data_IF_293900901041
#
_entry.id   IF_293900901041
#
_cell.length_a   1.000
_cell.length_b   1.000
_cell.length_c   1.000
_cell.angle_alpha   90.00
_cell.angle_beta   90.00
_cell.angle_gamma   90.00
#
_symmetry.space_group_name_H-M   'P 1'
#
loop_
_entity.id
_entity.type
_entity.pdbx_description
1 polymer ?
#
# COMPACT_ATOMS: atom_id res chain seq x y z
N UNK A 1 -17.74 -2.56 14.97
CA UNK A 1 -17.87 -3.78 13.69
C UNK A 1 -17.48 -3.05 12.90
N UNK A 2 -15.88 -3.56 12.35
CA UNK A 2 -14.71 -3.73 11.09
C UNK A 2 -15.93 -4.52 9.98
N UNK A 3 -16.41 -3.66 9.37
CA UNK A 3 -17.06 -3.54 7.74
C UNK A 3 -16.19 -4.49 7.22
N UNK A 4 -16.59 -6.12 7.48
CA UNK A 4 -15.12 -6.88 6.14
C UNK A 4 -15.29 -6.04 4.90
N UNK A 5 -13.69 -5.49 4.89
CA UNK A 5 -13.57 -4.88 3.64
C UNK A 5 -13.58 -5.78 2.37
N UNK A 6 -13.90 -6.63 2.46
CA UNK A 6 -14.41 -7.66 1.64
C UNK A 6 -16.04 -7.18 1.27
N UNK A 7 -16.42 -7.15 0.35
CA UNK A 7 -17.65 -6.79 -0.23
C UNK A 7 -18.18 -8.31 -1.24
N UNK A 8 -17.26 -9.09 -0.75
CA UNK A 8 -17.51 -10.38 -1.85
C UNK A 8 -17.30 -10.28 -3.38
N UNK A 9 -16.54 -9.01 -3.48
CA UNK A 9 -16.09 -8.54 -4.98
C UNK A 9 -14.66 -9.35 -5.61
N UNK A 10 -13.79 -9.27 -3.97
CA UNK A 10 -12.62 -9.23 -3.67
C UNK A 10 -11.99 -10.57 -3.29
N UNK A 11 -11.36 -11.36 -4.67
CA UNK A 11 -10.76 -12.92 -4.86
C UNK A 11 -9.24 -12.54 -3.94
N UNK A 12 -9.38 -13.66 -3.10
CA UNK A 12 -7.88 -13.71 -2.18
C UNK A 12 -7.12 -14.90 -3.38
N UNK A 13 -5.99 -14.25 -3.94
CA UNK A 13 -5.22 -15.31 -4.54
C UNK A 13 -4.32 -15.51 -3.75
N UNK A 14 -4.29 -16.63 -3.70
CA UNK A 14 -3.47 -17.26 -2.47
C UNK A 14 -2.31 -18.12 -2.98
N UNK A 15 -1.99 -17.74 -4.25
CA UNK A 15 -0.21 -17.95 -4.47
C UNK A 15 0.91 -16.76 -4.59
N UNK A 16 0.00 -15.44 -4.55
CA UNK A 16 0.27 -13.92 -4.52
C UNK A 16 0.22 -13.60 -2.83
N UNK A 17 -0.63 -14.42 -2.04
CA UNK A 17 -0.91 -13.84 -0.46
C UNK A 17 -1.79 -12.45 -0.30
N UNK A 18 -2.36 -12.03 -1.96
CA UNK A 18 -2.65 -10.81 -1.35
C UNK A 18 -4.09 -11.29 -1.98
N UNK A 19 -5.13 -9.84 -2.07
CA UNK A 19 -6.50 -10.22 -2.56
C UNK A 19 -6.57 -8.78 -3.82
N UNK A 20 -6.65 -9.56 -4.66
CA UNK A 20 -7.15 -8.91 -6.47
C UNK A 20 -7.48 -7.86 -6.26
N UNK A 21 -8.83 -7.16 -5.67
CA UNK A 21 -9.36 -6.33 -5.73
C UNK A 21 -9.17 -5.15 -4.83
N UNK A 22 -8.15 -5.26 -3.85
CA UNK A 22 -8.13 -4.19 -2.88
C UNK A 22 -6.19 -4.33 -2.32
N UNK A 23 -5.72 -5.54 -2.83
CA UNK A 23 -3.97 -6.00 -2.84
C UNK A 23 -3.87 -5.91 -1.34
N UNK A 24 -4.53 -6.16 -0.23
CA UNK A 24 -4.61 -6.79 1.51
C UNK A 24 -3.94 -7.98 1.44
N UNK A 25 -3.36 -8.20 2.90
CA UNK A 25 -3.76 -9.62 2.44
C UNK A 25 -5.07 -9.93 3.25
N UNK A 26 -5.34 -12.02 4.25
CA UNK A 26 -5.95 -11.91 4.68
C UNK A 26 -6.30 -11.53 5.70
N UNK A 27 -5.13 -11.14 6.47
CA UNK A 27 -4.82 -11.00 7.79
C UNK A 27 -5.20 -9.21 7.80
N UNK A 28 -4.92 -8.77 7.07
CA UNK A 28 -5.31 -7.01 7.04
C UNK A 28 -6.73 -7.53 7.07
N UNK A 29 -6.93 -7.70 6.27
CA UNK A 29 -8.75 -7.97 5.72
C UNK A 29 -9.73 -8.64 6.97
N UNK A 30 -8.86 -9.50 7.57
CA UNK A 30 -10.16 -10.04 9.26
C UNK A 30 -9.47 -8.97 10.44
N UNK A 31 -8.46 -8.06 9.96
CA UNK A 31 -8.30 -6.53 10.97
C UNK A 31 -7.55 -7.53 11.99
N UNK A 32 -7.17 -8.50 11.66
CA UNK A 32 -5.68 -8.78 12.57
C UNK A 32 -4.57 -8.14 12.57
N UNK A 33 -4.56 -7.41 14.14
CA UNK A 33 -3.82 -6.65 13.73
C UNK A 33 -2.17 -7.06 13.65
N UNK A 34 -1.79 -6.40 12.05
CA UNK A 34 -0.33 -6.80 11.77
C UNK A 34 0.88 -5.88 12.28
N UNK A 35 2.01 -6.52 12.98
CA UNK A 35 2.75 -5.76 13.53
C UNK A 35 3.48 -4.58 11.95
N UNK A 36 3.65 -3.44 11.68
CA UNK A 36 4.39 -2.72 10.94
C UNK A 36 5.46 -3.34 10.21
N UNK A 37 5.70 -3.79 8.41
CA UNK A 37 6.64 -4.54 8.50
C UNK A 37 7.77 -3.37 8.66
N UNK A 38 8.89 -4.25 9.17
CA UNK A 38 10.07 -3.90 9.21
C UNK A 38 10.81 -2.91 8.07
N UNK A 39 10.94 -1.18 8.50
CA UNK A 39 10.69 -0.30 7.79
C UNK A 39 11.77 -0.55 6.94
N UNK A 40 11.83 -0.97 5.64
CA UNK A 40 12.53 -0.91 4.46
C UNK A 40 13.25 0.52 5.05
N UNK A 41 15.10 0.51 4.68
CA UNK A 41 15.82 1.17 4.69
C UNK A 41 15.64 2.59 3.66
N UNK A 42 15.11 3.84 4.03
CA UNK A 42 14.42 4.46 2.94
C UNK A 42 14.99 4.59 1.55
N UNK A 43 14.74 4.18 0.39
CA UNK A 43 15.47 4.56 -0.57
C UNK A 43 16.07 5.23 -0.32
N UNK A 44 17.80 5.38 -1.00
CA UNK A 44 18.46 6.31 -1.10
C UNK A 44 18.20 7.60 -2.00
N UNK A 45 17.90 8.87 -1.62
CA UNK A 45 16.98 9.85 -2.49
C UNK A 45 17.89 9.91 -3.56
N UNK A 46 17.72 9.16 -4.73
CA UNK A 46 18.07 9.66 -5.74
C UNK A 46 17.60 11.30 -5.85
N UNK A 47 18.46 11.82 -7.02
CA UNK A 47 17.46 13.36 -7.36
C UNK A 47 16.47 13.30 -8.58
N UNK A 48 15.35 13.58 -8.18
CA UNK A 48 14.53 13.39 -9.17
C UNK A 48 14.85 14.11 -10.62
N UNK A 49 14.83 13.53 -11.47
CA UNK A 49 15.00 14.56 -12.70
C UNK A 49 14.06 15.84 -13.01
N UNK A 50 15.30 16.48 -13.86
CA UNK A 50 15.27 18.37 -14.14
C UNK A 50 13.48 18.69 -14.37
N UNK A 51 12.62 17.77 -14.99
CA UNK A 51 11.45 17.51 -15.19
C UNK A 51 10.17 17.44 -14.44
N UNK A 52 10.68 16.82 -13.45
CA UNK A 52 10.03 16.07 -12.03
C UNK A 52 9.64 17.35 -11.00
N UNK A 53 11.20 17.34 -10.76
CA UNK A 53 11.92 18.30 -9.26
C UNK A 53 11.14 19.97 -9.84
N UNK A 54 11.20 20.38 -10.95
CA UNK A 54 10.21 21.81 -11.63
C UNK A 54 8.70 21.87 -11.24
N UNK A 55 7.70 20.36 -11.40
CA UNK A 55 6.36 20.65 -11.10
C UNK A 55 6.20 20.29 -9.65
N UNK A 56 6.89 19.45 -8.45
CA UNK A 56 7.06 19.46 -7.10
C UNK A 56 7.07 20.69 -6.37
N UNK A 57 7.66 21.34 -6.62
CA UNK A 57 7.72 23.09 -6.11
C UNK A 57 7.11 23.81 -5.82
N UNK A 58 5.82 23.60 -7.13
CA UNK A 58 4.39 24.64 -7.16
C UNK A 58 3.36 24.17 -6.16
N UNK A 59 3.39 23.12 -5.56
CA UNK A 59 1.92 22.78 -4.70
C UNK A 59 2.59 22.66 -2.99
N UNK A 60 2.96 23.45 -2.60
CA UNK A 60 3.26 23.75 -1.03
C UNK A 60 2.05 24.41 -0.48
N UNK A 61 0.77 24.23 0.00
CA UNK A 61 -0.04 25.17 0.71
C UNK A 61 -0.39 24.25 1.73
#
# INVERSE_FOLDING_TARGET
>A
MSEALCVGVCMIDWDSGVCLGCGRTPEEIDGVPVPPAAAEPPPATAPLPDNVAAQVGEGSE
#
